data_IF_408047584020
#
_entry.id   IF_408047584020
#
_cell.length_a   1.000
_cell.length_b   1.000
_cell.length_c   1.000
_cell.angle_alpha   90.00
_cell.angle_beta   90.00
_cell.angle_gamma   90.00
#
_symmetry.space_group_name_H-M   'P 1'
#
loop_
_entity.id
_entity.type
_entity.pdbx_description
1 polymer ?
#
# COMPACT_ATOMS: atom_id res chain seq x y z
N UNK A 1 -2.74 -19.64 -7.44
CA UNK A 1 -1.91 -18.89 -8.08
C UNK A 1 -1.86 -17.31 -7.38
N UNK A 2 -1.11 -16.86 -6.77
CA UNK A 2 -0.79 -15.82 -6.27
C UNK A 2 -1.90 -14.27 -6.62
N UNK A 3 -2.47 -14.11 -5.71
CA UNK A 3 -3.61 -12.95 -5.83
C UNK A 3 -2.60 -11.21 -6.62
N UNK A 4 -1.69 -11.40 -6.35
CA UNK A 4 -0.94 -10.24 -7.04
C UNK A 4 0.87 -10.81 -7.06
N UNK A 5 1.33 -11.17 -8.12
CA UNK A 5 3.30 -11.82 -8.23
C UNK A 5 3.67 -9.90 -8.02
N UNK A 6 4.48 -9.87 -7.54
CA UNK A 6 5.88 -9.01 -7.86
C UNK A 6 6.40 -8.79 -9.05
N UNK A 7 6.23 -7.98 -9.56
CA UNK A 7 6.84 -7.84 -11.07
C UNK A 7 7.40 -6.53 -11.50
N UNK A 8 8.45 -6.09 -12.41
CA UNK A 8 8.93 -5.26 -12.85
C UNK A 8 8.18 -4.05 -12.61
N UNK A 9 7.15 -3.83 -13.42
CA UNK A 9 5.87 -2.65 -13.01
C UNK A 9 5.70 -2.69 -11.89
N UNK A 10 5.67 -3.06 -10.67
CA UNK A 10 5.32 -2.83 -8.96
C UNK A 10 7.40 -2.15 -8.73
N UNK A 11 7.85 -2.13 -9.16
CA UNK A 11 9.31 -1.25 -8.80
C UNK A 11 9.35 0.04 -9.44
N UNK A 12 9.60 1.06 -8.33
CA UNK A 12 9.56 2.63 -8.44
C UNK A 12 11.67 2.81 -8.63
N UNK A 13 12.04 2.06 -8.45
CA UNK A 13 13.67 2.06 -8.72
C UNK A 13 13.78 2.85 -7.69
N UNK A 14 13.44 2.79 -6.48
CA UNK A 14 13.89 3.66 -5.29
C UNK A 14 13.90 2.17 -4.27
N UNK A 15 15.11 2.11 -3.58
CA UNK A 15 15.09 0.83 -2.88
C UNK A 15 13.74 0.63 -1.37
N UNK A 16 13.59 1.86 -0.85
CA UNK A 16 13.16 1.85 0.78
C UNK A 16 11.80 1.69 0.03
N UNK A 17 11.29 2.40 -0.57
CA UNK A 17 9.79 1.81 -1.47
C UNK A 17 9.58 0.89 -1.90
N UNK A 18 10.57 0.12 -3.17
CA UNK A 18 10.22 -1.21 -3.42
C UNK A 18 10.28 -2.20 -2.25
N UNK A 19 11.03 -2.01 -1.44
CA UNK A 19 11.25 -3.09 -0.01
C UNK A 19 9.51 -3.11 0.83
N UNK A 20 8.97 -1.64 0.72
CA UNK A 20 7.34 -1.71 1.45
C UNK A 20 6.49 -1.75 0.27
N UNK A 21 6.38 -2.17 -0.89
CA UNK A 21 5.53 -2.46 -1.80
C UNK A 21 5.83 -4.18 -1.97
N UNK A 22 6.81 -4.74 -1.87
CA UNK A 22 6.95 -5.94 -2.02
C UNK A 22 6.55 -6.78 -0.38
N UNK A 23 6.88 -5.86 0.40
CA UNK A 23 6.27 -6.25 1.77
C UNK A 23 4.45 -6.22 1.71
N UNK A 24 3.79 -5.13 1.16
CA UNK A 24 2.83 -5.38 0.98
C UNK A 24 1.96 -6.69 0.08
N UNK A 25 2.43 -6.62 -1.04
CA UNK A 25 2.14 -7.82 -1.58
C UNK A 25 2.14 -9.07 -0.64
N UNK A 26 3.14 -8.85 -0.59
CA UNK A 26 3.49 -10.32 0.65
C UNK A 26 2.05 -10.56 1.57
N UNK A 27 1.85 -9.46 2.39
CA UNK A 27 0.89 -9.40 3.15
C UNK A 27 -0.32 -9.85 2.58
N UNK A 28 -0.72 -9.28 1.13
CA UNK A 28 -1.82 -9.00 0.45
C UNK A 28 -2.04 -10.93 -0.41
N UNK A 29 -1.28 -11.51 -0.48
CA UNK A 29 -1.59 -12.83 -0.84
C UNK A 29 -1.56 -13.80 0.63
N UNK A 30 -0.58 -13.44 1.79
CA UNK A 30 -0.83 -13.88 3.12
C UNK A 30 -2.50 -14.42 3.25
N UNK A 31 -3.10 -13.17 3.04
CA UNK A 31 -3.97 -12.91 3.27
C UNK A 31 -5.38 -13.49 2.24
N UNK A 32 -4.78 -13.73 1.36
CA UNK A 32 -5.96 -14.15 0.29
C UNK A 32 -5.98 -15.55 0.77
N UNK A 33 -4.92 -16.50 1.22
CA UNK A 33 -4.50 -17.95 1.52
C UNK A 33 -4.86 -18.02 3.05
N UNK A 34 -5.33 -17.12 4.33
CA UNK A 34 -5.81 -17.31 5.31
C UNK A 34 -6.92 -17.71 5.86
N UNK A 35 -6.94 -18.68 6.72
CA UNK A 35 -7.97 -19.27 6.91
C UNK A 35 -8.97 -18.14 7.64
N UNK A 36 -10.24 -17.82 7.92
CA UNK A 36 -11.00 -17.02 8.85
C UNK A 36 -10.89 -16.62 10.51
N UNK A 37 -10.44 -17.46 11.13
CA UNK A 37 -9.39 -17.30 12.20
C UNK A 37 -8.26 -16.19 12.09
N UNK A 38 -7.11 -16.31 11.16
CA UNK A 38 -6.06 -15.68 11.01
C UNK A 38 -6.57 -14.61 10.23
N UNK A 39 -7.41 -14.20 9.54
CA UNK A 39 -7.69 -13.01 8.60
C UNK A 39 -7.91 -11.71 9.49
N UNK A 40 -8.20 -11.63 10.52
CA UNK A 40 -8.30 -10.47 11.48
C UNK A 40 -6.98 -9.50 11.67
N UNK A 41 -6.02 -10.88 12.05
CA UNK A 41 -4.53 -10.64 12.83
C UNK A 41 -3.76 -9.89 11.64
N UNK A 42 -4.08 -10.96 9.83
CA UNK A 42 -3.60 -10.73 8.65
C UNK A 42 -3.64 -9.50 8.41
N UNK A 43 -4.85 -8.79 8.43
CA UNK A 43 -5.50 -7.55 8.04
C UNK A 43 -5.25 -6.28 9.14
N UNK A 44 -5.27 -6.66 10.19
CA UNK A 44 -4.44 -5.58 10.83
C UNK A 44 -2.49 -5.10 10.42
N UNK A 45 -2.47 -6.37 10.16
CA UNK A 45 -1.19 -5.96 9.76
C UNK A 45 -0.54 -5.41 8.48
N UNK A 46 -1.54 -5.95 7.71
CA UNK A 46 -1.59 -5.36 6.48
C UNK A 46 -2.00 -3.58 6.14
N UNK A 47 -3.04 -3.28 7.61
CA UNK A 47 -3.21 -1.96 7.77
C UNK A 47 -2.10 -0.91 8.10
N UNK A 48 -1.83 -1.79 9.25
CA UNK A 48 -0.47 -0.89 9.96
C UNK A 48 0.74 -0.88 8.48
N UNK A 49 0.86 -1.46 8.25
CA UNK A 49 2.03 -1.65 7.12
C UNK A 49 1.77 -0.43 5.98
N UNK A 50 0.71 -0.67 5.56
CA UNK A 50 0.46 0.29 4.23
C UNK A 50 -0.08 2.20 5.10
N UNK A 51 -0.28 2.11 6.74
CA UNK A 51 0.18 3.31 7.29
C UNK A 51 1.66 3.76 7.47
N UNK A 52 2.46 2.83 7.54
CA UNK A 52 3.55 3.65 8.08
C UNK A 52 4.53 3.31 7.06
N UNK A 53 4.29 2.65 5.61
CA UNK A 53 4.90 2.88 4.01
C UNK A 53 4.22 4.41 3.26
N UNK A 54 2.84 4.65 4.12
CA UNK A 54 2.62 5.78 3.62
C UNK A 54 3.12 7.07 4.09
N UNK A 55 3.66 6.83 5.89
CA UNK A 55 3.82 7.62 6.31
C UNK A 55 5.87 8.20 5.92
N UNK A 56 6.28 7.11 5.44
CA UNK A 56 7.72 7.10 4.85
C UNK A 56 7.82 7.20 3.79
N UNK A 57 6.52 7.52 2.77
CA UNK A 57 6.97 8.20 1.92
C UNK A 57 6.49 10.11 1.99
N UNK A 58 5.22 10.22 3.14
CA UNK A 58 4.82 11.24 3.41
C UNK A 58 6.28 12.47 3.90
N UNK A 59 7.08 11.51 4.37
CA UNK A 59 8.08 12.25 5.23
C UNK A 59 8.94 12.47 3.77
N UNK A 60 9.58 11.68 3.08
CA UNK A 60 10.35 11.96 1.97
C UNK A 60 9.97 12.88 0.59
N UNK A 61 8.58 12.82 0.64
CA UNK A 61 7.89 14.41 -0.03
C UNK A 61 8.03 15.52 0.47
N UNK A 62 7.82 15.09 2.18
CA UNK A 62 8.01 16.69 3.01
C UNK A 62 9.31 17.42 2.79
N UNK A 63 10.41 16.32 3.00
CA UNK A 63 11.98 17.01 2.94
C UNK A 63 12.37 16.68 1.92
N UNK A 64 12.14 16.41 0.55
CA UNK A 64 12.70 16.81 -0.79
C UNK A 64 11.60 17.66 -1.74
N UNK A 65 10.73 18.59 -1.09
CA UNK A 65 10.16 19.36 -1.40
C UNK A 65 9.29 19.37 -2.64
N UNK A 66 8.82 18.07 -2.41
CA UNK A 66 8.37 17.37 -3.59
C UNK A 66 6.86 18.21 -3.86
N UNK A 67 6.50 18.17 -5.22
CA UNK A 67 5.02 19.33 -5.86
C UNK A 67 3.95 18.91 -5.50
N UNK A 68 3.69 17.15 -5.81
CA UNK A 68 2.40 16.55 -5.90
C UNK A 68 2.18 16.30 -3.82
N UNK A 69 2.86 16.78 -3.44
CA UNK A 69 2.74 16.31 -1.88
C UNK A 69 1.34 16.20 -1.68
N UNK A 70 0.41 17.71 -1.79
CA UNK A 70 -1.07 17.14 -1.85
C UNK A 70 -1.98 16.26 -1.99
N UNK A 71 -1.72 16.12 -3.23
CA UNK A 71 -2.98 15.14 -4.42
C UNK A 71 -2.21 13.70 -3.33
N UNK A 72 -0.86 13.35 -3.71
CA UNK A 72 -0.52 12.00 -3.21
C UNK A 72 -1.30 11.77 -1.43
N UNK A 73 -0.80 12.64 -0.72
CA UNK A 73 -1.25 13.08 0.87
C UNK A 73 -2.72 12.47 0.66
N UNK A 74 -3.48 13.10 0.07
CA UNK A 74 -4.59 13.11 0.09
C UNK A 74 -5.43 11.33 -0.58
N UNK A 75 -5.05 10.69 -1.49
CA UNK A 75 -5.16 9.85 -1.92
C UNK A 75 -4.72 8.53 -0.90
N UNK A 76 -3.32 8.91 -0.05
CA UNK A 76 -3.18 8.18 0.87
C UNK A 76 -3.88 7.62 2.16
N UNK A 77 -4.82 9.67 2.42
CA UNK A 77 -5.85 9.53 3.03
C UNK A 77 -7.37 8.62 2.83
N UNK A 78 -7.39 8.76 1.69
CA UNK A 78 -8.88 7.62 1.29
C UNK A 78 -8.25 6.30 1.52
N UNK A 79 -7.41 5.95 1.24
CA UNK A 79 -7.01 4.38 0.97
C UNK A 79 -7.22 3.93 2.52
N UNK A 80 -6.37 4.66 3.30
CA UNK A 80 -6.18 4.44 4.80
C UNK A 80 -7.91 4.50 4.97
N UNK A 81 -8.54 5.56 4.60
CA UNK A 81 -9.84 5.38 5.10
C UNK A 81 -10.60 4.05 4.72
N UNK A 82 -10.29 4.02 3.42
CA UNK A 82 -11.10 2.34 3.22
C UNK A 82 -10.86 1.11 3.97
N UNK A 83 -9.18 0.95 4.28
CA UNK A 83 -9.38 0.18 5.44
C UNK A 83 -9.55 0.14 6.99
N UNK A 84 -9.62 1.29 6.83
CA UNK A 84 -9.99 1.59 8.43
C UNK A 84 -11.82 1.05 8.57
N UNK A 85 -12.74 1.41 7.25
CA UNK A 85 -14.17 0.82 7.12
C UNK A 85 -14.13 -0.56 6.99
N UNK A 86 -13.08 -0.98 6.65
CA UNK A 86 -13.16 -2.85 6.07
C UNK A 86 -12.74 -3.31 7.04
N UNK A 87 -11.56 -2.52 7.97
CA UNK A 87 -11.28 -3.33 8.98
C UNK A 87 -12.64 -3.61 10.33
N UNK A 88 -13.05 -2.31 10.48
CA UNK A 88 -14.07 -2.29 10.79
C UNK A 88 -15.24 -3.61 10.92
N UNK A 89 -15.70 -4.02 9.72
CA UNK A 89 -16.48 -4.92 8.93
C UNK A 89 -15.60 -6.42 9.95
N UNK A 90 -14.55 -6.64 9.36
CA UNK A 90 -13.68 -7.31 9.67
C UNK A 90 -13.75 -7.52 11.34
N UNK A 91 -13.23 -6.88 12.51
CA UNK A 91 -13.33 -6.77 13.75
C UNK A 91 -14.52 -7.61 14.00
N UNK A 92 -15.86 -7.26 13.21
CA UNK A 92 -17.55 -7.53 13.44
C UNK A 92 -17.82 -9.10 13.29
N UNK A 93 -16.54 -9.64 12.42
CA UNK A 93 -17.14 -11.09 12.23
C UNK A 93 -17.15 -10.94 10.63
N UNK A 94 -17.07 -9.84 10.07
CA UNK A 94 -17.90 -9.89 8.56
C UNK A 94 -16.75 -9.97 7.43
N UNK A 95 -15.92 -10.81 7.74
CA UNK A 95 -14.77 -11.34 7.14
C UNK A 95 -14.85 -11.29 5.69
N UNK A 96 -16.23 -11.84 5.30
CA UNK A 96 -16.34 -11.88 3.92
C UNK A 96 -16.29 -9.99 2.93
N UNK A 97 -16.37 -9.11 3.67
CA UNK A 97 -16.23 -7.95 2.97
C UNK A 97 -14.93 -7.59 2.97
N UNK A 98 -13.88 -8.17 3.63
CA UNK A 98 -12.65 -7.54 3.85
C UNK A 98 -11.52 -8.74 2.56
N UNK A 99 -12.45 -9.78 3.11
CA UNK A 99 -11.84 -10.85 1.15
C UNK A 99 -12.34 -10.03 0.49
N UNK A 100 -13.32 -9.51 -0.24
CA UNK A 100 -13.67 -8.80 -1.04
C UNK A 100 -12.74 -7.59 -1.46
N UNK A 101 -12.68 -6.95 -0.68
CA UNK A 101 -11.76 -5.68 -0.55
C UNK A 101 -10.02 -6.17 -1.00
N UNK A 102 -9.85 -7.25 -0.19
CA UNK A 102 -8.04 -7.60 -0.82
C UNK A 102 -8.28 -7.77 -2.33
N UNK A 103 -9.45 -8.22 -2.40
CA UNK A 103 -9.49 -9.43 -4.01
C UNK A 103 -9.32 -8.25 -5.57
N UNK A 104 -10.99 -7.51 -4.90
CA UNK A 104 -11.03 -6.22 -6.01
C UNK A 104 -10.39 -5.13 -5.96
N UNK A 105 -10.10 -4.68 -4.94
CA UNK A 105 -9.90 -3.78 -5.06
C UNK A 105 -8.20 -2.99 -4.44
N UNK A 106 -7.57 -4.05 -3.92
CA UNK A 106 -6.15 -3.61 -3.65
C UNK A 106 -5.49 -3.78 -4.35
N UNK A 107 -5.69 -5.54 -5.45
CA UNK A 107 -4.47 -5.56 -5.84
C UNK A 107 -4.61 -4.22 -7.44
N UNK A 108 -5.93 -3.75 -8.11
CA UNK A 108 -5.76 -3.27 -8.94
C UNK A 108 -5.68 -1.26 -8.75
N UNK A 109 -5.77 -0.73 -7.20
CA UNK A 109 -5.36 0.18 -6.39
C UNK A 109 -3.53 0.45 -6.51
N UNK A 110 -2.83 -0.57 -5.92
CA UNK A 110 -1.74 -0.64 -5.63
C UNK A 110 -0.87 -0.32 -7.42
N UNK A 111 -1.72 -1.14 -8.34
CA UNK A 111 -0.66 -1.27 -9.60
C UNK A 111 -0.77 0.65 -10.26
N UNK A 112 -2.54 0.91 -10.15
CA UNK A 112 -2.28 2.48 -10.58
C UNK A 112 -1.78 2.95 -9.54
N UNK A 113 -1.53 2.86 -8.26
CA UNK A 113 -0.59 3.88 -7.06
C UNK A 113 0.88 3.82 -7.67
N UNK A 114 1.42 2.52 -8.25
CA UNK A 114 2.73 2.24 -7.79
C UNK A 114 3.20 2.97 -9.27
N UNK A 115 2.00 2.94 -10.40
CA UNK A 115 2.65 3.28 -11.82
C UNK A 115 2.54 4.33 -11.99
N UNK A 116 2.22 5.47 -11.02
CA UNK A 116 1.19 6.76 -11.09
C UNK A 116 2.52 7.92 -10.41
N UNK A 117 1.67 7.68 -9.21
CA UNK A 117 2.20 8.35 -8.03
C UNK A 117 3.53 8.37 -7.09
N UNK A 118 3.83 7.16 -6.98
CA UNK A 118 5.30 6.63 -6.17
C UNK A 118 6.38 6.74 -7.61
N UNK A 119 5.89 6.24 -8.62
CA UNK A 119 7.19 6.58 -9.91
C UNK A 119 7.37 7.70 -10.10
N UNK A 120 6.51 8.63 -9.75
CA UNK A 120 6.70 10.33 -10.41
C UNK A 120 7.42 10.69 -8.60
N UNK A 121 7.48 10.23 -7.25
CA UNK A 121 8.03 10.34 -6.09
C UNK A 121 9.32 9.93 -6.53
N UNK A 122 9.64 8.64 -6.67
CA UNK A 122 10.74 8.09 -6.54
C UNK A 122 11.63 8.55 -7.99
N UNK A 123 10.81 9.26 -8.82
CA UNK A 123 11.67 10.14 -9.96
C UNK A 123 12.47 11.34 -9.59
N UNK A 124 11.24 11.82 -8.77
CA UNK A 124 11.92 13.32 -8.05
C UNK A 124 13.46 13.00 -7.18
N UNK A 125 12.88 11.92 -6.22
CA UNK A 125 14.38 11.89 -5.04
C UNK A 125 15.37 10.91 -5.98
N UNK A 126 14.86 10.40 -6.88
CA UNK A 126 16.34 10.30 -7.75
C UNK A 126 17.20 11.24 -8.16
N UNK A 127 16.54 12.50 -8.61
CA UNK A 127 16.79 13.63 -9.46
C UNK A 127 17.44 14.40 -8.34
N UNK A 128 17.25 14.46 -6.99
CA UNK A 128 18.12 14.86 -5.95
C UNK A 128 19.27 15.20 -5.77
N UNK A 129 20.08 16.45 -6.06
CA UNK A 129 21.16 16.27 -5.03
C UNK A 129 21.43 15.19 -4.30
N UNK A 130 23.13 14.70 -3.95
CA UNK A 130 23.30 14.17 -2.76
C UNK A 130 23.93 15.13 -1.85
N UNK A 131 22.59 14.68 -0.53
CA UNK A 131 22.65 15.74 0.61
C UNK A 131 24.31 15.85 1.43
#
# INVERSE_FOLDING_TARGET
MALLEKTAALSVAYTAIDEDHAEFINLLNALDMATNADFPALFQHLYEHTEQHFERENVLMTRSAYAGITDHKAEHQRVLGEFKQFKSRVDKGLISFGRAFIKDRLPQWLVLHVTTMDTALATHLNNQPPS
#
